data_IF_341191701279
#
_entry.id   IF_341191701279
#
_cell.length_a   1.000
_cell.length_b   1.000
_cell.length_c   1.000
_cell.angle_alpha   90.00
_cell.angle_beta   90.00
_cell.angle_gamma   90.00
#
_symmetry.space_group_name_H-M   'P 1'
#
loop_
_entity.id
_entity.type
_entity.pdbx_description
1 polymer ?
#
# COMPACT_ATOMS: atom_id res chain seq x y z
N UNK A 1 3.14 -12.41 -8.27
CA UNK A 1 2.89 -13.32 -7.07
C UNK A 1 2.41 -11.23 -6.47
N UNK A 2 1.49 -11.34 -5.33
CA UNK A 2 1.26 -10.81 -4.46
C UNK A 2 1.50 -10.79 -3.35
N UNK A 3 2.83 -11.08 -2.84
CA UNK A 3 3.48 -11.45 -1.58
C UNK A 3 2.76 -10.13 -0.47
N UNK A 4 2.75 -8.99 -0.44
CA UNK A 4 2.00 -8.49 0.18
C UNK A 4 0.49 -8.18 0.66
N UNK A 5 -0.28 -8.79 -0.32
CA UNK A 5 -1.45 -9.05 0.00
C UNK A 5 -1.77 -10.22 0.75
N UNK A 6 -0.66 -11.65 0.30
CA UNK A 6 -0.74 -12.50 1.46
C UNK A 6 -0.17 -12.28 2.01
N UNK A 7 1.16 -11.53 2.64
CA UNK A 7 0.99 -11.44 4.31
C UNK A 7 0.16 -10.27 5.11
N UNK A 8 -0.72 -9.45 4.23
CA UNK A 8 -1.85 -8.93 4.83
C UNK A 8 -2.89 -10.38 5.62
N UNK A 9 -3.12 -10.61 4.52
CA UNK A 9 -3.85 -11.85 4.80
C UNK A 9 -3.53 -12.70 6.18
N UNK A 10 -2.22 -13.14 6.09
CA UNK A 10 -1.83 -14.48 7.10
C UNK A 10 -1.77 -13.32 8.41
N UNK A 11 -1.31 -12.02 8.68
CA UNK A 11 -1.42 -11.67 9.92
C UNK A 11 -2.66 -11.23 10.77
N UNK A 12 -3.60 -10.89 9.68
CA UNK A 12 -4.69 -10.56 9.68
C UNK A 12 -5.26 -12.25 10.55
N UNK A 13 -5.43 -13.28 10.13
CA UNK A 13 -5.51 -14.25 10.53
C UNK A 13 -4.64 -14.38 11.82
N UNK A 14 -3.81 -14.51 12.07
CA UNK A 14 -3.10 -14.40 13.42
C UNK A 14 -3.82 -13.47 14.18
N UNK A 15 -4.93 -12.80 14.16
CA UNK A 15 -5.52 -12.07 14.48
C UNK A 15 -4.76 -10.48 15.19
N UNK A 16 -4.26 -10.00 14.36
CA UNK A 16 -3.58 -8.83 14.10
C UNK A 16 -4.39 -8.18 13.04
N UNK A 17 -4.63 -7.04 13.78
CA UNK A 17 -5.52 -5.84 13.02
C UNK A 17 -4.99 -5.19 11.48
N UNK A 18 -5.25 -5.49 10.38
CA UNK A 18 -4.17 -5.02 9.14
C UNK A 18 -4.87 -4.18 8.55
N UNK A 19 -4.71 -2.51 8.08
CA UNK A 19 -5.11 -2.27 6.96
C UNK A 19 -3.93 -1.84 5.82
N UNK A 20 -4.37 -2.47 4.73
CA UNK A 20 -3.41 -2.42 3.51
C UNK A 20 -3.65 -1.49 2.51
N UNK A 21 -3.40 -0.40 2.45
CA UNK A 21 -3.28 0.79 1.70
C UNK A 21 -2.59 -0.21 0.15
N UNK A 22 -3.20 0.00 -1.13
CA UNK A 22 -2.91 -0.51 -2.12
C UNK A 22 -3.57 -0.16 -3.35
N UNK A 23 -2.82 -0.02 -4.49
CA UNK A 23 -3.39 0.16 -5.96
C UNK A 23 -3.59 -0.96 -6.67
N UNK A 24 -4.40 -0.45 -8.03
CA UNK A 24 -4.03 -1.86 -9.12
C UNK A 24 -2.70 -1.71 -9.85
N UNK A 25 -2.18 -2.67 -10.67
CA UNK A 25 -0.86 -2.48 -11.10
C UNK A 25 -1.00 -1.26 -12.16
N UNK A 26 0.06 -0.97 -11.89
CA UNK A 26 0.91 0.26 -13.11
C UNK A 26 2.07 -0.78 -14.03
N UNK A 27 2.83 -1.57 -13.71
CA UNK A 27 3.26 -2.52 -14.05
C UNK A 27 3.62 -3.61 -13.70
N UNK A 28 3.29 -4.54 -13.12
CA UNK A 28 3.32 -5.67 -12.40
C UNK A 28 1.95 -6.86 -13.06
N UNK A 29 2.49 -7.83 -13.22
CA UNK A 29 1.32 -8.99 -13.68
C UNK A 29 -0.12 -9.07 -12.78
N UNK A 30 0.04 -8.44 -11.36
CA UNK A 30 -1.30 -8.41 -10.63
C UNK A 30 -1.33 -7.44 -9.01
N UNK A 31 -1.84 -6.16 -9.24
CA UNK A 31 -1.37 -5.56 -8.08
C UNK A 31 -2.70 -6.00 -7.12
N UNK A 32 -2.22 -5.27 -5.58
CA UNK A 32 -3.04 -5.73 -4.99
C UNK A 32 -4.98 -5.63 -4.99
N UNK A 33 -5.18 -4.50 -5.71
CA UNK A 33 -6.54 -4.75 -5.65
C UNK A 33 -6.89 -5.40 -6.61
N UNK A 34 -5.92 -6.12 -7.99
CA UNK A 34 -6.31 -7.44 -8.77
C UNK A 34 -6.21 -8.53 -8.21
N UNK A 35 -5.64 -8.62 -7.49
CA UNK A 35 -5.57 -9.93 -6.27
C UNK A 35 -6.95 -10.30 -5.52
N UNK A 36 -7.25 -9.36 -5.01
CA UNK A 36 -8.14 -9.21 -3.63
C UNK A 36 -9.78 -9.40 -4.09
N UNK A 37 -9.99 -8.62 -5.64
CA UNK A 37 -10.98 -8.63 -6.47
C UNK A 37 -11.14 -9.96 -7.03
N UNK A 38 -10.09 -10.72 -7.50
CA UNK A 38 -10.33 -11.73 -7.85
C UNK A 38 -10.76 -12.91 -6.82
N UNK A 39 -10.48 -12.87 -5.67
CA UNK A 39 -11.07 -13.73 -4.94
C UNK A 39 -12.16 -12.85 -3.92
N UNK A 40 -12.79 -12.32 -4.73
CA UNK A 40 -14.71 -11.98 -4.66
C UNK A 40 -14.57 -10.84 -3.44
N UNK A 41 -13.49 -10.02 -3.23
CA UNK A 41 -13.28 -9.28 -2.36
C UNK A 41 -13.63 -7.77 -2.98
N UNK A 42 -14.49 -6.83 -2.54
CA UNK A 42 -14.86 -5.61 -2.74
C UNK A 42 -13.90 -4.77 -2.39
N UNK A 43 -12.91 -3.79 -3.36
CA UNK A 43 -11.86 -3.58 -2.82
C UNK A 43 -12.60 -1.74 -3.05
N UNK A 44 -13.42 -1.41 -3.61
CA UNK A 44 -14.05 0.35 -3.76
C UNK A 44 -14.91 0.59 -2.75
N UNK A 45 -14.58 0.01 -1.04
CA UNK A 45 -15.13 0.44 -0.21
C UNK A 45 -14.84 1.60 0.76
N UNK A 46 -15.83 2.85 0.84
CA UNK A 46 -15.35 3.91 1.55
C UNK A 46 -15.16 3.62 2.90
N UNK A 47 -14.63 5.13 3.33
CA UNK A 47 -13.62 5.04 4.86
C UNK A 47 -15.01 4.24 6.41
N UNK A 48 -15.90 4.49 6.11
CA UNK A 48 -17.13 4.07 6.96
C UNK A 48 -16.68 2.68 6.82
N UNK A 49 -16.81 1.92 5.74
CA UNK A 49 -16.64 0.68 5.24
C UNK A 49 -15.52 0.00 5.60
N UNK A 50 -14.43 0.22 5.49
CA UNK A 50 -13.09 0.09 5.64
C UNK A 50 -12.97 -0.18 7.37
N UNK A 51 -13.61 1.20 7.90
CA UNK A 51 -13.29 0.77 9.22
C UNK A 51 -14.12 0.02 10.13
N UNK A 52 -15.48 -0.31 9.31
CA UNK A 52 -16.16 -1.81 9.89
C UNK A 52 -15.81 -3.01 9.68
N UNK A 53 -15.34 -3.10 8.59
CA UNK A 53 -14.31 -4.47 7.94
C UNK A 53 -13.25 -4.82 9.07
N UNK A 54 -12.36 -3.49 9.37
CA UNK A 54 -11.35 -3.49 9.89
C UNK A 54 -11.91 -4.08 11.64
N UNK A 55 -12.97 -3.19 12.07
CA UNK A 55 -13.53 -3.50 13.08
C UNK A 55 -13.89 -5.43 13.68
N UNK A 56 -14.70 -5.75 12.58
CA UNK A 56 -15.54 -6.96 12.85
C UNK A 56 -14.72 -8.12 12.04
N UNK A 57 -13.68 -8.09 11.17
CA UNK A 57 -12.99 -9.04 10.48
C UNK A 57 -11.43 -8.89 10.69
N UNK A 58 -11.46 -8.06 11.00
CA UNK A 58 -10.02 -7.63 11.23
C UNK A 58 -8.68 -6.84 10.53
N UNK A 59 -9.48 -7.19 9.23
CA UNK A 59 -8.75 -6.71 7.88
C UNK A 59 -9.63 -5.90 7.12
N UNK A 60 -8.93 -4.75 6.52
CA UNK A 60 -9.40 -3.24 5.99
C UNK A 60 -8.50 -3.60 4.31
N UNK A 61 -9.12 -3.24 3.77
CA UNK A 61 -8.33 -2.17 2.06
C UNK A 61 -9.10 -0.57 1.48
N UNK A 62 -8.22 0.04 1.73
CA UNK A 62 -8.16 1.03 1.49
C UNK A 62 -7.32 1.39 -0.35
N UNK A 63 -8.41 1.45 -1.28
CA UNK A 63 -8.10 1.48 -2.53
C UNK A 63 -7.69 2.81 -3.15
N UNK A 64 -6.15 3.37 -2.85
CA UNK A 64 -5.66 4.29 -3.15
C UNK A 64 -6.69 5.54 -3.89
N UNK A 65 -6.81 5.00 -5.10
CA UNK A 65 -7.97 5.88 -6.25
C UNK A 65 -9.04 6.47 -5.46
N UNK A 66 -9.67 5.82 -4.56
CA UNK A 66 -10.47 6.10 -3.70
C UNK A 66 -9.97 7.37 -2.77
N UNK A 67 -9.12 6.77 -1.97
CA UNK A 67 -8.61 7.16 -1.15
C UNK A 67 -7.55 9.10 -1.23
N UNK A 68 -7.01 8.64 -2.35
CA UNK A 68 -6.27 9.80 -2.79
C UNK A 68 -6.86 10.43 -4.27
N UNK A 69 -7.92 10.90 -4.78
CA UNK A 69 -8.31 11.68 -6.18
C UNK A 69 -7.91 12.50 -6.36
N UNK A 70 -6.94 12.99 -5.48
CA UNK A 70 -6.11 14.10 -5.98
C UNK A 70 -4.84 14.03 -7.20
N UNK A 71 -4.55 12.39 -7.32
CA UNK A 71 -3.70 11.90 -7.22
C UNK A 71 -3.68 11.67 -9.11
N UNK A 72 -5.58 12.14 -9.76
CA UNK A 72 -5.40 11.80 -10.93
C UNK A 72 -4.95 13.15 -11.62
N UNK A 73 -4.61 13.77 -10.60
CA UNK A 73 -4.32 15.22 -11.35
C UNK A 73 -2.51 15.32 -11.87
N UNK A 74 -1.98 14.17 -11.01
CA UNK A 74 -0.36 13.64 -11.45
C UNK A 74 -0.05 12.46 -12.35
N UNK A 75 -1.17 11.78 -12.70
CA UNK A 75 -1.31 10.04 -13.53
C UNK A 75 -1.13 10.32 -14.93
N UNK A 76 -1.61 11.46 -15.12
CA UNK A 76 -1.35 12.06 -16.89
C UNK A 76 -0.21 12.01 -16.79
N UNK A 77 0.67 12.64 -16.66
CA UNK A 77 1.88 13.20 -16.42
C UNK A 77 2.94 12.45 -16.24
N UNK A 78 3.00 11.67 -15.19
CA UNK A 78 3.82 10.51 -14.92
C UNK A 78 3.47 9.16 -15.89
N UNK A 79 2.67 9.06 -16.59
CA UNK A 79 2.56 7.72 -17.85
C UNK A 79 3.41 8.42 -18.74
N UNK A 80 3.05 10.35 -19.15
CA UNK A 80 4.04 10.64 -20.43
C UNK A 80 5.49 11.14 -19.52
N UNK A 81 5.71 10.74 -18.85
CA UNK A 81 7.65 10.83 -18.57
C UNK A 81 8.11 9.54 -18.24
N UNK A 82 7.17 8.42 -18.06
CA UNK A 82 7.98 7.32 -17.70
C UNK A 82 9.14 6.73 -17.28
N UNK A 83 9.32 7.46 -15.99
CA UNK A 83 10.29 7.13 -15.62
C UNK A 83 9.74 7.21 -13.79
N UNK A 84 10.27 6.17 -12.97
CA UNK A 84 9.85 6.66 -11.35
C UNK A 84 10.43 8.31 -10.62
N UNK A 85 9.25 8.42 -10.14
CA UNK A 85 9.26 9.79 -9.47
C UNK A 85 8.95 9.58 -7.90
N UNK A 86 8.81 10.58 -7.10
CA UNK A 86 8.70 10.15 -5.73
C UNK A 86 7.16 9.65 -5.49
N UNK A 87 6.39 10.15 -6.84
CA UNK A 87 5.05 9.29 -6.14
C UNK A 87 5.29 7.78 -6.11
N UNK A 88 6.69 6.77 -6.58
CA UNK A 88 6.59 6.10 -6.27
C UNK A 88 7.03 5.70 -5.14
N UNK A 89 7.57 6.52 -4.20
CA UNK A 89 7.43 6.49 -2.91
C UNK A 89 6.45 6.96 -2.09
N UNK A 90 5.78 7.93 -2.13
CA UNK A 90 4.91 8.27 -1.69
C UNK A 90 3.45 7.04 -1.31
N UNK A 91 3.04 6.64 -2.26
CA UNK A 91 2.12 4.84 -2.55
C UNK A 91 1.78 4.95 -0.96
N UNK A 92 2.80 4.24 -0.75
CA UNK A 92 2.95 3.57 0.49
C UNK A 92 3.05 3.87 1.52
N UNK A 93 3.87 5.59 1.83
CA UNK A 93 3.87 6.55 3.09
C UNK A 93 2.27 7.17 3.32
N UNK A 94 1.71 6.92 2.41
CA UNK A 94 -0.02 8.02 2.68
C UNK A 94 -1.18 7.06 2.85
N UNK A 95 -0.84 5.81 3.86
CA UNK A 95 -2.10 5.12 4.18
C UNK A 95 -3.08 5.91 5.07
N UNK A 96 -4.18 6.14 4.38
CA UNK A 96 -5.28 7.14 5.19
C UNK A 96 -5.30 6.27 6.50
N UNK A 97 -5.14 5.34 7.20
CA UNK A 97 -5.60 4.66 8.34
C UNK A 97 -4.52 4.87 8.89
N UNK A 98 -3.51 5.81 8.42
CA UNK A 98 -1.80 6.09 9.55
C UNK A 98 -1.78 5.02 10.55
N UNK A 99 -1.47 3.74 10.15
CA UNK A 99 -1.72 2.93 11.47
C UNK A 99 -0.01 2.96 12.05
N UNK A 100 0.03 2.71 13.49
CA UNK A 100 1.23 2.53 14.17
C UNK A 100 2.33 1.98 13.57
N UNK A 101 1.81 0.91 12.95
CA UNK A 101 3.44 0.31 12.70
C UNK A 101 2.86 -0.15 11.16
N UNK A 102 3.83 -0.59 10.16
CA UNK A 102 3.76 -1.05 9.14
C UNK A 102 4.92 -1.92 8.58
N UNK A 103 4.82 -2.31 7.60
CA UNK A 103 5.76 -3.28 6.51
C UNK A 103 5.77 -2.32 5.11
N UNK A 104 6.69 -1.73 5.03
CA UNK A 104 6.99 -1.28 3.43
C UNK A 104 7.87 -2.05 2.92
N UNK A 105 7.61 -1.95 1.41
CA UNK A 105 8.80 -2.19 0.67
C UNK A 105 9.18 -0.89 -0.31
N UNK A 106 10.57 -1.25 -0.54
CA UNK A 106 11.20 0.30 -1.09
C UNK A 106 11.84 -0.76 -2.07
N UNK A 107 11.51 -0.29 -3.95
CA UNK A 107 12.13 -0.64 -4.90
C UNK A 107 13.53 -0.13 -4.96
N UNK A 108 14.29 0.84 -4.33
CA UNK A 108 15.62 1.88 -4.63
C UNK A 108 16.03 1.84 -3.41
N UNK A 109 17.35 0.74 -3.08
CA UNK A 109 18.14 0.52 -2.15
C UNK A 109 18.19 1.65 -1.13
N UNK A 110 19.02 2.92 -1.94
CA UNK A 110 19.41 4.13 -1.98
C UNK A 110 18.32 4.77 -0.65
N UNK A 111 17.00 4.62 -1.18
CA UNK A 111 16.24 5.65 -0.51
C UNK A 111 15.50 4.54 0.67
N UNK A 112 15.75 3.47 0.96
CA UNK A 112 15.26 2.89 2.38
C UNK A 112 15.46 3.17 3.28
N UNK A 113 16.34 3.82 3.62
CA UNK A 113 16.59 4.46 5.04
C UNK A 113 15.80 5.86 4.88
N UNK A 114 15.78 6.87 3.70
CA UNK A 114 15.25 8.01 3.71
C UNK A 114 13.54 7.67 4.22
N UNK A 115 13.14 6.65 3.51
CA UNK A 115 11.54 5.96 3.35
C UNK A 115 11.61 5.42 4.93
N UNK A 116 12.27 4.58 5.89
CA UNK A 116 12.34 4.18 7.34
C UNK A 116 12.05 5.26 8.00
N UNK A 117 12.91 5.99 7.30
CA UNK A 117 13.06 7.27 8.16
C UNK A 117 11.82 8.18 8.90
N UNK A 118 11.56 8.63 7.83
CA UNK A 118 9.93 9.56 7.45
C UNK A 118 8.82 8.34 8.01
N UNK A 119 9.08 7.22 7.79
CA UNK A 119 7.89 6.64 8.79
C UNK A 119 7.95 6.47 9.92
N UNK A 120 9.23 6.32 10.53
CA UNK A 120 9.40 6.61 12.22
C UNK A 120 9.07 7.85 12.81
N UNK A 121 9.22 9.29 11.82
CA UNK A 121 9.03 10.50 12.19
C UNK A 121 7.46 10.58 12.40
N UNK A 122 7.08 9.76 10.78
CA UNK A 122 5.52 10.18 11.03
C UNK A 122 4.36 9.34 11.77
N UNK A 123 5.00 8.12 12.74
CA UNK A 123 4.48 7.32 13.63
C UNK A 123 5.49 6.77 14.66
N UNK A 124 5.64 6.81 15.38
CA UNK A 124 7.33 6.49 16.62
C UNK A 124 6.93 5.08 16.35
N UNK A 125 5.62 4.23 16.19
CA UNK A 125 5.61 2.99 17.05
C UNK A 125 6.15 1.83 15.57
N UNK A 126 6.99 0.65 16.33
CA UNK A 126 7.13 -0.42 15.29
C UNK A 126 7.30 -0.19 13.81
N UNK A 127 8.27 0.33 12.98
CA UNK A 127 8.41 0.41 11.57
C UNK A 127 9.39 -0.86 10.41
N UNK A 128 9.10 -1.26 10.05
CA UNK A 128 9.39 -2.56 9.10
C UNK A 128 9.65 -1.74 7.81
N UNK A 129 10.78 -1.21 7.37
CA UNK A 129 11.19 -1.21 5.49
C UNK A 129 11.98 -2.21 5.39
N UNK A 130 11.26 -2.87 4.55
CA UNK A 130 12.35 -4.07 3.23
C UNK A 130 12.56 -3.65 2.01
N UNK A 131 14.13 -3.75 1.44
CA UNK A 131 14.01 -3.99 0.53
C UNK A 131 13.86 -4.34 -0.34
N UNK A 132 13.02 -4.59 -1.57
CA UNK A 132 12.23 -4.97 -2.42
C UNK A 132 13.17 -5.11 -3.93
N UNK A 133 14.16 -5.99 -4.23
CA UNK A 133 15.01 -5.71 -5.61
C UNK A 133 14.18 -5.94 -6.48
N UNK A 134 12.83 -5.36 -6.52
CA UNK A 134 12.35 -5.77 -8.21
C UNK A 134 13.22 -5.49 -9.25
N UNK A 135 14.08 -6.08 -9.76
CA UNK A 135 14.38 -6.38 -11.08
C UNK A 135 13.69 -5.52 -12.22
N UNK A 136 13.70 -3.96 -12.40
CA UNK A 136 13.03 -3.76 -13.27
C UNK A 136 14.36 -3.86 -14.87
N UNK A 137 13.37 -5.13 -15.43
CA UNK A 137 14.14 -5.59 -16.36
C UNK A 137 12.72 -5.32 -17.50
#
# INVERSE_FOLDING_TARGET
MNLSTMAAIVVAACGVPVVKHGNRAASSLAGGADTLEKLGVRIDLGPEQVARSLAEVGIGFCFAPHFHPSYRYASAVRREIGVPTVFNLLGPLTNPARPRAGLIGCAFADLAEVTAGFSRAAAPACWWCTVTMVSMS
#
